data_IF_711001245126
#
_entry.id   IF_711001245126
#
_cell.length_a   1.000
_cell.length_b   1.000
_cell.length_c   1.000
_cell.angle_alpha   90.00
_cell.angle_beta   90.00
_cell.angle_gamma   90.00
#
_symmetry.space_group_name_H-M   'P 1'
#
loop_
_entity.id
_entity.type
_entity.pdbx_description
1 polymer ?
#
# COMPACT_ATOMS: atom_id res chain seq x y z
N UNK A 1 10.76 10.54 64.48
CA UNK A 1 9.92 11.75 63.20
C UNK A 1 11.12 11.70 62.50
N UNK A 2 11.75 10.61 61.38
CA UNK A 2 12.47 10.67 60.50
C UNK A 2 12.64 10.39 59.33
N UNK A 3 11.08 10.09 58.62
CA UNK A 3 10.77 10.01 57.43
C UNK A 3 10.43 10.54 56.36
N UNK A 4 10.83 11.86 56.32
CA UNK A 4 10.55 12.75 55.13
C UNK A 4 11.89 13.64 54.64
N UNK A 5 12.70 12.97 54.77
CA UNK A 5 13.69 13.19 53.96
C UNK A 5 14.58 12.31 52.54
N UNK A 6 13.95 11.34 52.84
CA UNK A 6 13.79 10.01 52.00
C UNK A 6 13.32 10.52 50.37
N UNK A 7 12.09 11.29 50.61
CA UNK A 7 11.23 11.46 49.71
C UNK A 7 11.47 12.36 48.73
N UNK A 8 11.86 13.55 49.47
CA UNK A 8 12.24 14.89 48.80
C UNK A 8 13.73 14.72 47.69
N UNK A 9 14.61 13.80 48.57
CA UNK A 9 15.57 12.70 46.99
C UNK A 9 15.13 12.31 46.05
N UNK A 10 14.18 11.15 46.09
CA UNK A 10 13.68 10.34 44.99
C UNK A 10 12.70 11.47 44.06
N UNK A 11 11.44 12.22 44.52
CA UNK A 11 10.60 13.14 43.61
C UNK A 11 11.70 14.16 42.72
N UNK A 12 13.51 14.84 42.85
CA UNK A 12 13.87 15.55 42.49
C UNK A 12 14.38 15.20 41.69
N UNK A 13 14.66 13.51 41.22
CA UNK A 13 15.35 12.77 40.08
C UNK A 13 14.60 12.79 38.78
N UNK A 14 13.23 12.41 39.50
CA UNK A 14 12.05 12.16 38.41
C UNK A 14 11.40 13.32 37.29
N UNK A 15 11.62 14.70 38.18
CA UNK A 15 11.22 16.05 37.66
C UNK A 15 12.92 16.64 37.02
N UNK A 16 14.17 15.96 36.78
CA UNK A 16 14.86 16.52 35.99
C UNK A 16 14.97 15.96 34.86
N UNK A 17 14.95 14.80 34.87
CA UNK A 17 14.40 13.89 33.20
C UNK A 17 13.70 14.53 32.25
N UNK A 18 12.63 14.98 32.86
CA UNK A 18 11.59 15.14 32.00
C UNK A 18 11.62 16.91 31.48
N UNK A 19 12.15 17.61 32.05
CA UNK A 19 13.12 18.93 31.19
C UNK A 19 13.87 18.56 30.23
N UNK A 20 14.68 17.54 29.91
CA UNK A 20 15.13 17.05 28.68
C UNK A 20 14.83 16.50 27.29
N UNK A 21 13.34 16.17 27.75
CA UNK A 21 12.57 15.43 26.82
C UNK A 21 12.12 16.75 25.81
N UNK A 22 11.68 18.01 26.73
CA UNK A 22 11.15 19.33 26.26
C UNK A 22 11.41 20.04 24.98
N UNK A 23 12.93 19.69 25.02
CA UNK A 23 13.97 20.95 24.37
C UNK A 23 14.43 20.13 22.79
N UNK A 24 14.28 18.98 22.71
CA UNK A 24 14.57 18.44 21.45
C UNK A 24 13.04 18.07 20.34
N UNK A 25 11.89 18.53 20.87
CA UNK A 25 10.47 18.11 20.34
C UNK A 25 10.08 19.37 19.31
N UNK A 26 10.36 20.73 19.83
CA UNK A 26 9.48 22.00 19.16
C UNK A 26 10.37 22.57 18.14
N UNK A 27 10.87 22.04 17.16
CA UNK A 27 11.20 22.94 15.61
C UNK A 27 10.51 21.82 14.95
N UNK A 28 9.74 22.10 13.86
CA UNK A 28 9.32 22.64 12.64
C UNK A 28 8.27 23.16 12.37
N UNK A 29 7.84 23.79 12.83
CA UNK A 29 6.55 24.93 11.65
C UNK A 29 7.51 25.36 10.44
N UNK A 30 7.15 24.39 9.78
CA UNK A 30 7.32 24.96 7.92
C UNK A 30 6.65 24.13 7.18
N UNK A 31 5.47 23.88 7.00
CA UNK A 31 4.84 23.11 6.00
C UNK A 31 5.55 24.08 4.45
N UNK A 32 6.25 23.23 3.81
CA UNK A 32 5.05 22.83 3.04
C UNK A 32 5.08 21.14 2.20
N UNK A 33 4.38 20.45 2.29
CA UNK A 33 4.13 19.78 1.21
C UNK A 33 5.33 18.23 1.62
N UNK A 34 5.31 17.81 2.81
CA UNK A 34 5.85 16.67 3.42
C UNK A 34 4.31 15.76 3.94
N UNK A 35 3.00 15.92 4.06
CA UNK A 35 2.52 15.09 4.59
C UNK A 35 2.09 14.52 3.44
N UNK A 36 1.41 14.30 2.10
CA UNK A 36 1.57 13.47 1.41
C UNK A 36 2.06 12.60 1.36
N UNK A 37 3.03 11.78 2.00
CA UNK A 37 4.21 10.50 1.61
C UNK A 37 3.77 8.78 2.54
N UNK A 38 2.77 9.26 3.47
CA UNK A 38 1.64 7.89 4.32
C UNK A 38 0.52 7.77 4.11
N UNK A 39 -0.33 8.18 3.35
CA UNK A 39 -1.14 8.50 2.36
C UNK A 39 -1.05 8.16 1.06
N UNK A 40 -0.37 8.27 0.65
CA UNK A 40 -0.27 8.19 -1.06
C UNK A 40 -0.25 6.96 -1.46
N UNK A 41 -0.53 5.57 -0.93
CA UNK A 41 -0.60 4.50 -1.02
C UNK A 41 -1.73 4.07 -1.21
N UNK A 42 -1.70 4.37 -2.89
CA UNK A 42 -2.50 3.63 -3.31
C UNK A 42 -3.66 4.87 -4.60
N UNK A 43 -3.05 6.35 -4.83
CA UNK A 43 -3.21 6.67 -5.98
C UNK A 43 -2.60 6.02 -7.38
N UNK A 44 -3.27 5.50 -8.39
CA UNK A 44 -4.81 5.34 -8.41
C UNK A 44 -5.63 4.59 -9.01
N UNK A 45 -5.85 3.45 -8.18
CA UNK A 45 -7.17 2.30 -8.64
C UNK A 45 -7.85 2.71 -9.58
N UNK A 46 -8.08 3.41 -10.79
CA UNK A 46 -8.92 3.84 -11.82
C UNK A 46 -9.18 2.94 -12.65
N UNK A 47 -10.57 2.71 -12.32
CA UNK A 47 -11.01 1.75 -13.29
C UNK A 47 -12.07 2.59 -14.34
N UNK A 48 -12.20 1.57 -15.74
CA UNK A 48 -11.29 0.78 -16.29
C UNK A 48 -10.14 1.50 -16.80
N UNK A 49 -9.31 0.06 -16.64
CA UNK A 49 -7.88 0.14 -17.18
C UNK A 49 -7.19 -0.71 -18.01
N UNK A 50 -6.44 -0.64 -18.74
CA UNK A 50 -5.85 -0.87 -19.94
C UNK A 50 -5.42 -2.14 -19.34
N UNK A 51 -5.74 -3.39 -19.99
CA UNK A 51 -4.90 -4.90 -19.69
C UNK A 51 -3.67 -4.86 -19.80
N UNK A 52 -3.12 -4.34 -20.70
CA UNK A 52 -1.97 -4.15 -21.16
C UNK A 52 -0.87 -3.46 -20.44
N UNK A 53 -1.58 -2.10 -19.09
CA UNK A 53 -0.50 -1.56 -19.18
C UNK A 53 -1.00 -1.79 -17.08
N UNK A 54 -1.81 -2.81 -16.64
CA UNK A 54 -2.10 -3.32 -15.36
C UNK A 54 -0.50 -3.42 -14.63
N UNK A 55 -0.74 -3.29 -13.96
CA UNK A 55 0.11 -3.73 -12.65
C UNK A 55 -0.14 -5.32 -11.98
N UNK A 56 0.80 -5.84 -11.62
CA UNK A 56 0.67 -7.04 -10.78
C UNK A 56 -0.45 -6.41 -9.43
N UNK A 57 -0.24 -5.65 -8.64
CA UNK A 57 -1.08 -5.06 -7.96
C UNK A 57 -2.28 -5.22 -8.35
N UNK A 58 -2.77 -4.24 -9.76
CA UNK A 58 -4.04 -4.12 -10.06
C UNK A 58 -4.58 -5.72 -10.30
N UNK A 59 -4.12 -6.80 -10.70
CA UNK A 59 -4.42 -7.90 -11.30
C UNK A 59 -5.13 -8.56 -9.72
N UNK A 60 -4.25 -7.97 -8.53
CA UNK A 60 -4.36 -8.71 -7.05
C UNK A 60 -5.64 -8.34 -6.92
N UNK A 61 -6.55 -7.05 -6.77
CA UNK A 61 -7.57 -6.87 -6.51
C UNK A 61 -8.64 -7.46 -7.46
N UNK A 62 -8.54 -8.24 -8.23
CA UNK A 62 -9.85 -8.61 -8.70
C UNK A 62 -9.89 -10.20 -8.14
N UNK A 63 -11.14 -10.23 -7.87
CA UNK A 63 -11.21 -11.56 -6.54
C UNK A 63 -11.32 -12.76 -7.59
N UNK A 64 -10.46 -13.63 -6.92
CA UNK A 64 -10.05 -14.65 -7.60
C UNK A 64 -8.93 -15.05 -8.37
N UNK A 65 -8.01 -13.98 -9.09
CA UNK A 65 -6.89 -13.42 -9.07
C UNK A 65 -5.80 -13.48 -7.96
N UNK A 66 -5.09 -14.62 -7.61
CA UNK A 66 -3.68 -14.43 -7.19
C UNK A 66 -2.36 -14.22 -7.54
N UNK A 67 -1.35 -14.24 -6.96
CA UNK A 67 -0.13 -13.80 -7.64
C UNK A 67 0.15 -14.73 -8.71
N UNK A 68 -0.10 -16.01 -8.43
CA UNK A 68 0.25 -16.84 -9.84
C UNK A 68 -0.37 -16.48 -10.79
N UNK A 69 -1.77 -16.00 -11.13
CA UNK A 69 -2.40 -16.08 -12.05
C UNK A 69 -2.25 -14.46 -12.40
N UNK A 70 -1.77 -13.63 -11.65
CA UNK A 70 -1.20 -12.26 -11.94
C UNK A 70 0.04 -12.49 -12.87
N UNK A 71 1.10 -13.04 -12.25
CA UNK A 71 2.07 -13.18 -12.78
C UNK A 71 2.42 -13.88 -14.20
N UNK A 72 1.26 -14.94 -14.78
CA UNK A 72 0.85 -15.66 -15.82
C UNK A 72 0.27 -14.78 -16.89
N UNK A 73 -0.74 -13.74 -16.65
CA UNK A 73 -1.46 -12.59 -17.38
C UNK A 73 -0.40 -11.69 -17.74
N UNK A 74 0.47 -11.39 -16.98
CA UNK A 74 1.85 -10.24 -17.21
C UNK A 74 3.28 -10.86 -18.14
N UNK A 75 2.79 -12.25 -17.71
CA UNK A 75 4.30 -13.20 -18.96
C UNK A 75 3.60 -13.07 -20.11
N UNK A 76 2.05 -13.38 -20.04
CA UNK A 76 1.05 -13.69 -21.53
C UNK A 76 1.58 -12.69 -21.97
N UNK A 77 1.19 -11.42 -21.84
CA UNK A 77 1.10 -9.66 -22.41
C UNK A 77 2.25 -9.99 -22.63
N UNK A 78 3.52 -10.04 -21.92
CA UNK A 78 4.87 -9.64 -22.18
C UNK A 78 5.34 -10.35 -23.37
N UNK A 79 4.80 -11.82 -23.54
CA UNK A 79 5.07 -12.81 -24.41
C UNK A 79 4.52 -12.60 -25.77
N UNK A 80 3.53 -12.17 -25.83
CA UNK A 80 2.54 -12.35 -26.97
C UNK A 80 1.79 -11.18 -27.04
N UNK A 81 1.36 -10.35 -28.14
CA UNK A 81 0.14 -9.37 -28.22
C UNK A 81 -0.96 -9.87 -27.97
N UNK A 82 -1.67 -9.46 -27.08
CA UNK A 82 -3.00 -9.49 -26.95
C UNK A 82 -3.93 -8.73 -27.75
N UNK A 83 -5.14 -9.32 -28.45
CA UNK A 83 -5.62 -9.16 -29.69
C UNK A 83 -7.24 -9.07 -29.00
N UNK A 84 -7.28 -9.85 -28.21
CA UNK A 84 -8.60 -10.28 -27.63
C UNK A 84 -8.83 -10.61 -26.28
N UNK A 85 -9.72 -9.95 -25.14
CA UNK A 85 -9.96 -10.08 -23.52
C UNK A 85 -9.86 -12.09 -23.62
N UNK A 86 -10.37 -12.50 -24.64
CA UNK A 86 -10.74 -13.98 -24.40
C UNK A 86 -9.11 -15.02 -24.17
N UNK A 87 -8.55 -14.14 -24.88
CA UNK A 87 -7.31 -14.88 -25.22
C UNK A 87 -6.81 -15.31 -23.82
N UNK A 88 -6.68 -14.41 -22.90
CA UNK A 88 -6.61 -14.83 -21.15
C UNK A 88 -6.77 -16.17 -20.79
N UNK A 89 -7.86 -17.07 -21.39
CA UNK A 89 -8.59 -18.07 -21.06
C UNK A 89 -7.42 -19.32 -21.57
N UNK A 90 -6.57 -19.05 -22.54
CA UNK A 90 -5.59 -19.81 -22.78
C UNK A 90 -4.32 -20.11 -21.33
N UNK A 91 -4.52 -19.06 -20.37
CA UNK A 91 -3.75 -19.15 -19.32
C UNK A 91 -4.31 -20.03 -18.28
N UNK A 92 -3.63 -21.41 -17.77
CA UNK A 92 -4.06 -22.23 -16.65
C UNK A 92 -4.80 -21.45 -15.74
N UNK A 93 -5.88 -21.80 -15.33
CA UNK A 93 -6.94 -21.65 -14.10
C UNK A 93 -7.55 -19.88 -14.37
N UNK A 94 -7.55 -19.25 -15.48
CA UNK A 94 -9.03 -18.33 -16.13
C UNK A 94 -9.63 -19.13 -16.66
N UNK A 95 -10.71 -19.05 -16.31
CA UNK A 95 -11.95 -19.50 -16.98
C UNK A 95 -13.04 -18.62 -17.35
N UNK A 96 -14.09 -18.20 -18.06
CA UNK A 96 -15.20 -17.62 -18.48
C UNK A 96 -15.76 -16.68 -17.21
N UNK A 97 -15.79 -17.38 -16.07
CA UNK A 97 -16.24 -16.44 -14.75
C UNK A 97 -15.31 -15.31 -14.09
N UNK A 98 -14.07 -15.94 -14.05
CA UNK A 98 -12.64 -14.76 -14.13
C UNK A 98 -12.66 -13.76 -15.30
N UNK A 99 -12.42 -14.52 -16.39
CA UNK A 99 -12.38 -13.43 -17.39
C UNK A 99 -13.79 -12.05 -17.84
N UNK A 100 -14.65 -12.45 -17.73
CA UNK A 100 -15.92 -11.87 -16.94
C UNK A 100 -15.55 -10.57 -15.78
N UNK A 101 -14.64 -11.24 -14.66
CA UNK A 101 -14.26 -10.23 -13.64
C UNK A 101 -13.64 -9.16 -13.93
N UNK A 102 -12.31 -10.05 -14.82
CA UNK A 102 -11.42 -9.02 -15.70
C UNK A 102 -11.72 -7.72 -17.01
N UNK A 103 -12.40 -8.43 -17.27
CA UNK A 103 -13.22 -7.50 -18.29
C UNK A 103 -14.18 -6.07 -17.19
N UNK A 104 -14.85 -6.26 -16.07
CA UNK A 104 -15.36 -5.18 -15.48
C UNK A 104 -14.57 -4.03 -14.92
N UNK A 105 -13.25 -4.52 -14.85
CA UNK A 105 -12.20 -3.46 -14.38
C UNK A 105 -11.10 -3.10 -15.37
N UNK A 106 -10.26 -4.00 -16.89
CA UNK A 106 -9.87 -3.39 -17.64
C UNK A 106 -10.20 -3.85 -18.71
N UNK A 107 -9.92 -3.29 -19.68
CA UNK A 107 -10.19 -3.33 -21.11
C UNK A 107 -8.91 -3.25 -21.87
N UNK A 108 -9.31 -3.71 -23.36
CA UNK A 108 -7.94 -3.89 -23.98
C UNK A 108 -8.78 -2.50 -25.26
N UNK A 109 -7.29 -1.64 -25.43
CA UNK A 109 -7.27 -0.32 -26.26
C UNK A 109 -7.40 -0.83 -27.66
#
# INVERSE_FOLDING_TARGET
MKKNVLYTGAVLLCALGIILCFVIGQTKTTAPQLLLSAEQRQELFRFPKSILEASKEDLLQVKGIGEKRADAILSYVSSQKLHSMEQLQNIDGIGEELLHQLEKYFYLP
#
